data_IF_435937522153
#
_entry.id   IF_435937522153
#
_cell.length_a   1.000
_cell.length_b   1.000
_cell.length_c   1.000
_cell.angle_alpha   90.00
_cell.angle_beta   90.00
_cell.angle_gamma   90.00
#
_symmetry.space_group_name_H-M   'P 1'
#
loop_
_entity.id
_entity.type
_entity.pdbx_description
1 polymer ?
#
# COMPACT_ATOMS: atom_id res chain seq x y z
N UNK A 1 14.43 -15.57 -8.44
CA UNK A 1 14.26 -15.16 -9.93
C UNK A 1 12.95 -15.07 -10.04
N UNK A 2 12.05 -13.78 -10.42
CA UNK A 2 10.61 -13.48 -10.75
C UNK A 2 10.50 -13.63 -12.55
N UNK A 3 10.23 -14.88 -12.61
CA UNK A 3 10.26 -16.02 -13.69
C UNK A 3 9.61 -15.59 -15.21
N UNK A 4 7.85 -15.78 -14.33
CA UNK A 4 7.02 -15.07 -15.30
C UNK A 4 6.22 -14.29 -15.43
N UNK A 5 6.15 -13.47 -16.82
CA UNK A 5 5.29 -12.13 -16.86
C UNK A 5 4.39 -12.26 -16.19
N UNK A 6 3.26 -12.81 -15.46
CA UNK A 6 2.05 -12.55 -14.50
C UNK A 6 2.45 -12.32 -12.94
N UNK A 7 3.71 -12.54 -12.56
CA UNK A 7 4.26 -12.58 -11.52
C UNK A 7 4.90 -11.44 -11.35
N UNK A 8 5.10 -10.85 -12.63
CA UNK A 8 5.86 -9.66 -12.43
C UNK A 8 4.35 -8.27 -12.12
N UNK A 9 3.59 -8.74 -13.26
CA UNK A 9 2.61 -7.60 -13.39
C UNK A 9 1.71 -8.05 -11.98
N UNK A 10 1.61 -8.71 -11.03
CA UNK A 10 1.11 -8.63 -9.88
C UNK A 10 1.99 -7.63 -9.04
N UNK A 11 3.30 -8.04 -9.12
CA UNK A 11 4.35 -7.41 -8.13
C UNK A 11 3.95 -6.08 -8.43
N UNK A 12 3.91 -5.41 -9.52
CA UNK A 12 4.43 -4.44 -9.96
C UNK A 12 2.80 -3.60 -9.53
N UNK A 13 1.47 -4.14 -9.59
CA UNK A 13 0.19 -3.59 -8.86
C UNK A 13 0.29 -3.38 -7.87
N UNK A 14 1.03 -4.95 -7.15
CA UNK A 14 0.58 -4.62 -5.44
C UNK A 14 1.59 -3.56 -5.37
N UNK A 15 2.61 -3.26 -5.44
CA UNK A 15 4.01 -2.29 -5.25
C UNK A 15 3.23 -0.82 -5.77
N UNK A 16 2.92 -0.45 -6.51
CA UNK A 16 1.90 1.14 -7.18
C UNK A 16 0.36 1.13 -6.05
N UNK A 17 0.08 0.08 -5.39
CA UNK A 17 -0.89 -0.17 -4.11
C UNK A 17 -0.58 0.24 -3.13
N UNK A 18 0.50 -0.30 -2.49
CA UNK A 18 1.34 0.16 -1.41
C UNK A 18 1.78 1.55 -1.36
N UNK A 19 2.15 2.29 -2.89
CA UNK A 19 3.25 3.81 -2.41
C UNK A 19 1.86 4.47 -2.21
N UNK A 20 0.62 4.15 -2.90
CA UNK A 20 -0.42 4.91 -3.40
C UNK A 20 -1.19 4.90 -2.52
N UNK A 21 -1.54 4.14 -1.44
CA UNK A 21 -1.38 4.11 -0.29
C UNK A 21 -1.10 5.13 1.19
N UNK A 22 0.59 4.41 0.81
CA UNK A 22 1.40 5.60 1.45
C UNK A 22 1.19 6.87 1.56
N UNK A 23 1.48 7.50 0.35
CA UNK A 23 0.80 8.88 -0.13
C UNK A 23 -0.42 9.36 0.64
N UNK A 24 -1.44 8.47 0.05
CA UNK A 24 -2.67 8.52 1.02
C UNK A 24 -2.78 8.74 2.49
N UNK A 25 -2.13 8.08 3.26
CA UNK A 25 -2.13 8.17 4.77
C UNK A 25 -1.21 9.35 4.90
N UNK A 26 -0.15 9.73 4.49
CA UNK A 26 0.13 10.68 4.97
C UNK A 26 -0.62 12.33 4.64
N UNK A 27 -1.35 12.15 3.36
CA UNK A 27 -2.31 13.33 3.24
C UNK A 27 -3.29 13.10 4.48
N UNK A 28 -3.73 12.27 4.95
CA UNK A 28 -4.81 11.95 5.93
C UNK A 28 -3.96 12.59 7.32
N UNK A 29 -2.66 12.13 7.60
CA UNK A 29 -2.00 12.61 9.13
C UNK A 29 -2.04 13.87 9.05
N UNK A 30 -1.59 14.77 7.53
CA UNK A 30 -1.78 16.54 7.61
C UNK A 30 -3.05 16.96 7.75
N UNK A 31 -3.95 16.55 7.34
CA UNK A 31 -5.12 16.64 7.25
C UNK A 31 -6.09 16.65 8.74
N UNK A 32 -5.99 15.66 9.26
CA UNK A 32 -6.60 15.24 10.24
C UNK A 32 -6.41 16.06 11.94
N UNK A 33 -7.28 16.41 12.15
CA UNK A 33 -7.30 16.96 13.77
C UNK A 33 -7.36 16.32 14.29
N UNK A 34 -8.16 14.93 14.89
CA UNK A 34 -7.89 14.01 15.79
C UNK A 34 -6.79 13.14 15.47
N UNK A 35 -6.14 13.39 17.49
CA UNK A 35 -4.87 12.72 17.51
C UNK A 35 -4.80 11.34 17.17
N UNK A 36 -5.91 10.24 17.51
CA UNK A 36 -5.98 8.82 17.66
C UNK A 36 -5.71 8.34 16.37
N UNK A 37 -6.73 9.42 15.12
CA UNK A 37 -7.11 9.04 14.09
C UNK A 37 -5.17 9.30 12.95
N UNK A 38 -4.47 10.49 13.72
CA UNK A 38 -3.50 10.33 13.18
C UNK A 38 -2.51 9.94 13.49
N UNK A 39 -2.24 8.67 14.81
CA UNK A 39 -1.33 7.88 15.22
C UNK A 39 -2.15 6.67 14.51
N UNK A 40 -3.00 6.56 14.22
CA UNK A 40 -3.41 4.92 13.17
C UNK A 40 -3.04 5.38 11.91
N UNK A 41 -3.16 6.83 11.40
CA UNK A 41 -2.51 6.57 9.84
C UNK A 41 -0.76 6.91 9.46
N UNK A 42 -0.26 7.36 10.79
CA UNK A 42 1.27 7.47 10.95
C UNK A 42 1.57 5.81 10.88
N UNK A 43 0.68 4.75 11.82
CA UNK A 43 1.08 3.16 11.92
C UNK A 43 0.92 2.78 10.44
N UNK A 44 -0.39 2.97 10.24
CA UNK A 44 -0.38 2.62 8.56
C UNK A 44 0.59 3.16 7.34
N UNK A 45 1.00 4.29 7.45
CA UNK A 45 2.12 4.90 7.04
C UNK A 45 3.47 4.02 6.74
N UNK A 46 3.65 4.17 8.04
CA UNK A 46 4.95 3.38 8.61
C UNK A 46 5.11 2.06 8.13
N UNK A 47 4.01 1.72 8.11
CA UNK A 47 4.10 0.39 7.01
C UNK A 47 4.26 0.09 5.96
N UNK A 48 3.21 1.22 5.27
CA UNK A 48 3.70 0.55 3.66
C UNK A 48 5.31 1.21 3.45
N UNK A 49 5.40 1.75 3.94
CA UNK A 49 7.07 2.49 3.84
C UNK A 49 8.45 1.19 3.64
N UNK A 50 7.79 0.64 5.02
CA UNK A 50 8.69 -0.58 5.68
C UNK A 50 8.63 -1.48 4.50
N UNK A 51 7.69 -2.20 3.87
CA UNK A 51 6.93 -2.55 2.93
C UNK A 51 7.85 -2.66 1.65
N UNK A 52 8.00 -1.19 1.11
CA UNK A 52 8.63 -0.35 -0.08
C UNK A 52 9.85 -0.97 0.08
N UNK A 53 10.29 -0.41 1.01
CA UNK A 53 11.83 -0.50 1.44
C UNK A 53 12.50 -1.92 1.15
N UNK A 54 11.18 -2.99 1.72
CA UNK A 54 11.75 -4.43 1.16
C UNK A 54 11.20 -4.76 0.14
N UNK A 55 9.92 -4.34 -0.67
CA UNK A 55 9.99 -4.54 -2.00
C UNK A 55 10.66 -3.99 -2.96
N UNK A 56 11.93 -2.47 -2.90
CA UNK A 56 12.79 -2.21 -3.53
C UNK A 56 13.85 -3.35 -3.62
N UNK A 57 14.40 -3.45 -2.31
CA UNK A 57 15.40 -4.81 -2.40
C UNK A 57 15.36 -5.75 -2.96
N UNK A 58 13.84 -6.18 -3.27
CA UNK A 58 13.53 -7.71 -3.78
C UNK A 58 13.70 -7.28 -5.16
N UNK A 59 13.35 -6.26 -5.95
CA UNK A 59 13.01 -5.60 -6.84
C UNK A 59 14.75 -5.46 -7.66
N UNK A 60 15.67 -4.77 -7.09
CA UNK A 60 16.77 -4.58 -7.46
C UNK A 60 17.73 -5.72 -7.31
N UNK A 61 17.20 -7.08 -6.29
CA UNK A 61 17.63 -8.09 -6.50
C UNK A 61 17.26 -8.82 -7.89
N UNK A 62 16.27 -8.72 -8.25
CA UNK A 62 16.11 -9.48 -9.32
C UNK A 62 15.76 -9.19 -10.44
N UNK A 63 16.17 -7.56 -10.56
CA UNK A 63 16.06 -6.43 -11.57
C UNK A 63 17.37 -5.18 -11.70
N UNK A 64 17.24 -4.49 -12.09
CA UNK A 64 18.22 -3.30 -11.91
C UNK A 64 17.13 -1.61 -11.57
N UNK A 65 18.25 -0.85 -11.18
CA UNK A 65 17.73 0.39 -10.83
C UNK A 65 17.11 1.61 -11.81
N UNK A 66 17.11 0.92 -13.36
CA UNK A 66 16.10 1.56 -14.33
C UNK A 66 15.27 0.83 -14.50
N UNK A 67 14.60 -0.50 -14.38
CA UNK A 67 13.54 -1.07 -13.71
C UNK A 67 12.49 0.02 -12.68
N UNK A 68 13.17 -0.03 -11.13
CA UNK A 68 12.78 0.65 -10.41
C UNK A 68 12.14 2.11 -10.38
N UNK A 69 12.98 2.57 -11.25
CA UNK A 69 12.73 4.07 -11.41
C UNK A 69 11.90 4.18 -12.38
N UNK A 70 11.50 3.62 -13.17
CA UNK A 70 10.17 3.08 -14.48
C UNK A 70 9.05 3.10 -13.11
N UNK A 71 9.07 2.25 -12.12
CA UNK A 71 8.01 1.42 -11.45
C UNK A 71 7.63 2.83 -10.65
N UNK A 72 8.60 3.43 -9.95
CA UNK A 72 8.46 4.87 -9.76
C UNK A 72 7.27 6.08 -10.55
N UNK A 73 7.97 5.92 -11.50
CA UNK A 73 6.88 6.65 -12.76
C UNK A 73 5.66 6.80 -12.98
N UNK A 74 5.28 5.25 -12.61
CA UNK A 74 4.14 4.32 -12.85
C UNK A 74 3.43 5.01 -11.47
N UNK A 75 4.28 5.02 -10.55
CA UNK A 75 3.91 5.03 -8.81
C UNK A 75 3.01 6.46 -8.77
N UNK A 76 3.88 7.59 -9.07
CA UNK A 76 3.82 9.08 -9.79
C UNK A 76 2.43 9.41 -10.17
N UNK A 77 2.39 8.35 -11.51
CA UNK A 77 0.73 8.71 -12.17
C UNK A 77 -0.18 8.19 -11.78
N UNK A 78 -0.07 7.20 -11.09
CA UNK A 78 -1.15 6.74 -9.92
C UNK A 78 -1.94 7.79 -8.54
N UNK A 79 -0.75 8.28 -8.06
CA UNK A 79 -0.81 9.35 -7.26
C UNK A 79 -1.56 10.19 -7.63
N UNK A 80 -1.25 10.52 -8.68
CA UNK A 80 -1.53 12.22 -9.49
C UNK A 80 -3.54 11.76 -9.99
N UNK A 81 -3.70 10.70 -10.40
CA UNK A 81 -4.61 10.18 -10.46
C UNK A 81 -5.92 10.56 -9.14
N UNK A 82 -5.38 10.06 -8.15
CA UNK A 82 -5.93 9.92 -6.67
C UNK A 82 -5.96 11.29 -6.30
N UNK A 83 -5.37 12.10 -6.56
CA UNK A 83 -5.74 13.37 -6.08
C UNK A 83 -6.25 14.18 -6.77
N UNK A 84 -6.49 14.22 -7.90
CA UNK A 84 -7.46 14.41 -8.53
C UNK A 84 -8.40 14.19 -8.61
N UNK A 85 -8.96 12.72 -8.22
CA UNK A 85 -10.31 12.21 -7.60
C UNK A 85 -10.51 12.73 -6.31
N UNK A 86 -9.63 13.07 -5.49
CA UNK A 86 -9.93 13.91 -3.93
C UNK A 86 -9.99 15.03 -3.98
N UNK A 87 -9.73 16.29 -5.25
CA UNK A 87 -9.94 17.36 -5.25
C UNK A 87 -11.75 17.40 -5.62
N UNK A 88 -12.03 16.75 -6.75
CA UNK A 88 -13.32 16.57 -7.18
C UNK A 88 -14.03 16.02 -5.67
N UNK A 89 -13.62 15.86 -4.79
CA UNK A 89 -15.13 15.22 -3.98
C UNK A 89 -14.89 15.90 -2.91
N UNK A 90 -16.03 16.45 -2.83
CA UNK A 90 -16.37 18.03 -1.62
C UNK A 90 -16.36 17.47 -0.25
N UNK A 91 -16.71 15.66 0.11
CA UNK A 91 -16.59 15.62 1.54
C UNK A 91 -15.62 14.20 1.23
N UNK A 92 -15.03 13.87 1.36
CA UNK A 92 -14.34 12.55 1.25
C UNK A 92 -13.81 12.07 2.74
N UNK A 93 -14.92 11.14 3.01
CA UNK A 93 -14.61 10.02 4.35
C UNK A 93 -13.79 9.50 4.65
N UNK A 94 -12.30 10.35 5.14
CA UNK A 94 -10.81 10.01 4.89
C UNK A 94 -10.94 8.34 5.47
N UNK A 95 -11.84 8.04 6.36
CA UNK A 95 -11.61 6.79 7.00
C UNK A 95 -12.33 5.32 6.36
N UNK A 96 -13.47 5.50 5.69
CA UNK A 96 -13.87 4.88 4.81
C UNK A 96 -12.97 4.91 3.71
N UNK A 97 -12.37 5.59 2.78
CA UNK A 97 -11.32 5.43 1.80
C UNK A 97 -10.01 4.74 2.45
N UNK A 98 -9.56 5.23 3.75
CA UNK A 98 -8.96 4.06 4.12
C UNK A 98 -8.83 2.75 4.24
N UNK A 99 -10.35 2.12 4.93
CA UNK A 99 -10.61 1.09 4.73
C UNK A 99 -10.66 0.31 3.58
N UNK A 100 -11.23 1.16 2.41
CA UNK A 100 -11.49 0.41 1.18
C UNK A 100 -10.14 -0.01 0.49
N UNK A 101 -9.05 1.13 0.88
CA UNK A 101 -7.66 0.99 0.18
C UNK A 101 -7.12 -0.09 0.87
N UNK A 102 -7.09 -0.19 2.58
CA UNK A 102 -6.62 -1.33 3.30
C UNK A 102 -7.63 -2.81 2.73
N UNK A 103 -8.69 -2.98 2.42
CA UNK A 103 -9.46 -4.09 2.01
C UNK A 103 -8.75 -4.52 0.61
N UNK A 104 -8.62 -3.57 -0.43
CA UNK A 104 -7.87 -3.84 -1.65
C UNK A 104 -6.61 -4.05 -1.61
N UNK A 105 -5.78 -3.69 -0.91
CA UNK A 105 -4.41 -4.22 -0.83
C UNK A 105 -4.28 -5.36 -0.16
N UNK A 106 -4.88 -5.60 0.35
CA UNK A 106 -5.01 -7.29 1.59
C UNK A 106 -5.76 -8.23 0.30
N UNK A 107 -6.36 -8.20 -0.67
CA UNK A 107 -7.02 -8.58 -1.93
C UNK A 107 -5.78 -8.61 -2.62
N UNK A 108 -4.98 -7.69 -2.91
CA UNK A 108 -4.06 -7.73 -3.83
C UNK A 108 -2.67 -8.66 -3.13
N UNK A 109 -2.27 -8.74 -2.33
CA UNK A 109 -1.57 -9.19 -1.15
C UNK A 109 -1.44 -10.72 -1.12
N UNK A 110 -2.84 -11.11 -1.17
CA UNK A 110 -3.57 -12.37 -1.15
C UNK A 110 -3.15 -13.05 -2.71
N UNK A 111 -3.95 -12.20 -3.74
CA UNK A 111 -3.90 -12.33 -5.09
C UNK A 111 -2.02 -12.52 -5.10
N UNK A 112 -1.09 -11.75 -5.20
CA UNK A 112 0.55 -11.78 -5.34
C UNK A 112 0.74 -13.05 -4.67
N UNK A 113 0.35 -13.53 -3.17
CA UNK A 113 1.08 -14.37 -2.91
C UNK A 113 0.81 -15.58 -3.30
N UNK A 114 -0.52 -16.03 -3.70
CA UNK A 114 -0.80 -17.47 -4.80
C UNK A 114 -0.17 -17.17 -5.78
N UNK A 115 0.40 -16.27 -6.26
CA UNK A 115 1.09 -16.27 -7.93
C UNK A 115 2.74 -16.33 -7.78
N UNK A 116 3.06 -15.68 -6.87
CA UNK A 116 4.88 -15.66 -6.26
C UNK A 116 5.14 -17.54 -6.14
N UNK A 117 6.28 -17.22 -7.08
CA UNK A 117 7.47 -18.70 -6.52
C UNK A 117 9.12 -18.25 -5.98
N UNK A 118 8.78 -17.09 -5.55
CA UNK A 118 10.43 -16.83 -4.77
C UNK A 118 9.82 -16.82 -3.13
N UNK A 119 10.65 -17.69 -2.72
CA UNK A 119 10.20 -18.10 -1.44
C UNK A 119 11.32 -16.65 -0.75
N UNK A 120 12.09 -15.89 -0.51
CA UNK A 120 12.60 -14.90 0.05
C UNK A 120 11.05 -13.71 -0.21
N UNK A 121 10.72 -13.48 -1.10
CA UNK A 121 10.20 -12.55 -1.31
C UNK A 121 8.61 -12.98 -0.52
N UNK A 122 8.08 -13.93 -1.08
CA UNK A 122 6.85 -14.90 -1.04
C UNK A 122 7.27 -14.86 1.20
N UNK A 123 8.12 -14.85 2.02
CA UNK A 123 8.31 -15.00 3.49
C UNK A 123 8.45 -13.75 3.77
N UNK A 124 9.22 -12.35 2.98
CA UNK A 124 8.82 -11.00 3.35
C UNK A 124 6.86 -10.54 3.00
N UNK A 125 6.70 -10.99 2.38
CA UNK A 125 4.99 -10.67 2.18
C UNK A 125 4.25 -10.85 3.34
N UNK A 126 4.44 -12.24 3.66
CA UNK A 126 3.81 -12.94 4.55
C UNK A 126 3.90 -12.46 5.64
N UNK A 127 5.13 -11.88 6.58
CA UNK A 127 5.70 -11.20 7.65
C UNK A 127 4.63 -9.54 7.31
N UNK A 128 4.36 -9.20 6.48
CA UNK A 128 3.89 -7.89 6.26
C UNK A 128 2.57 -8.03 6.54
N UNK A 129 1.73 -9.34 5.74
CA UNK A 129 0.20 -9.46 5.98
C UNK A 129 -0.12 -9.72 7.27
N UNK A 130 0.57 -10.54 8.23
CA UNK A 130 0.49 -10.31 9.43
C UNK A 130 0.14 -8.84 10.11
N UNK A 131 0.97 -7.99 9.94
CA UNK A 131 1.31 -6.75 10.85
C UNK A 131 0.08 -5.83 10.02
N UNK A 132 -0.33 -6.12 8.53
CA UNK A 132 -1.03 -5.50 7.77
C UNK A 132 -3.03 -5.70 8.45
N UNK A 133 -3.10 -7.05 8.88
CA UNK A 133 -4.19 -7.79 9.57
C UNK A 133 -4.73 -6.92 10.48
N UNK A 134 -3.94 -6.61 11.69
CA UNK A 134 -4.27 -6.26 12.82
C UNK A 134 -4.12 -4.41 12.76
N UNK A 135 -3.37 -4.00 11.58
CA UNK A 135 -3.92 -2.63 11.43
C UNK A 135 -4.92 -2.44 10.35
N UNK A 136 -5.47 -2.98 9.99
CA UNK A 136 -7.39 -3.23 8.90
C UNK A 136 -8.05 -3.72 10.01
N UNK A 137 -8.40 -4.84 11.08
CA UNK A 137 -8.85 -4.47 12.17
C UNK A 137 -8.93 -3.38 13.32
N UNK A 138 -8.08 -2.88 13.52
CA UNK A 138 -7.90 -1.26 14.19
C UNK A 138 -8.51 -0.51 13.69
N UNK A 139 -8.52 -0.57 11.72
CA UNK A 139 -8.97 0.86 11.19
C UNK A 139 -10.78 0.13 11.07
N UNK A 140 -10.87 -0.94 11.27
CA UNK A 140 -12.22 -1.23 10.78
C UNK A 140 -13.05 -0.80 11.95
N UNK A 141 -12.89 -1.04 13.25
CA UNK A 141 -13.26 -0.53 14.65
C UNK A 141 -13.13 0.90 14.55
N UNK A 142 -12.18 1.24 14.02
CA UNK A 142 -12.26 3.27 14.41
C UNK A 142 -13.24 3.43 13.42
N UNK A 143 -13.74 2.87 12.00
CA UNK A 143 -14.46 3.49 10.83
C UNK A 143 -15.95 3.36 11.45
N UNK A 144 -16.09 2.22 12.36
CA UNK A 144 -17.24 1.81 12.87
C UNK A 144 -17.51 2.65 13.92
N UNK A 145 -17.21 3.12 15.14
CA UNK A 145 -17.32 3.95 16.16
C UNK A 145 -17.15 5.12 16.61
N UNK A 146 -16.33 5.94 14.95
CA UNK A 146 -15.69 7.14 15.21
C UNK A 146 -15.60 8.12 14.27
N UNK A 147 -15.95 7.15 12.99
CA UNK A 147 -15.93 7.90 11.52
C UNK A 147 -17.50 7.77 10.93
#
# INVERSE_FOLDING_TARGET
>A
MLRKPSEVDHLEKYYIANYTAAIYYKHCILTTKKIFLKKLFKSLYNHKKALKDDLDRHILEARDQDYLDQLLLKCKKEVLKMQQNLRMNTNPKSGQICTEMERRFFNQLHQTLQVLTDGSLRNTLLSHKHKSKALQERLHLVSKYLI
#
